data_IF_914524627569
#
_entry.id   IF_914524627569
#
_cell.length_a   1.000
_cell.length_b   1.000
_cell.length_c   1.000
_cell.angle_alpha   90.00
_cell.angle_beta   90.00
_cell.angle_gamma   90.00
#
_symmetry.space_group_name_H-M   'P 1'
#
loop_
_entity.id
_entity.type
_entity.pdbx_description
1 polymer ?
#
# COMPACT_ATOMS: atom_id res chain seq x y z
N UNK A 1 -2.87 12.44 17.71
CA UNK A 1 -3.07 13.33 16.18
C UNK A 1 -3.77 12.58 15.64
N UNK A 2 -4.33 12.78 14.78
CA UNK A 2 -5.38 12.15 13.92
C UNK A 2 -4.71 11.27 13.16
N UNK A 3 -3.39 10.90 12.86
CA UNK A 3 -2.84 9.81 12.12
C UNK A 3 -2.88 8.58 13.33
N UNK A 4 -2.33 8.81 14.50
CA UNK A 4 -2.34 7.82 15.08
C UNK A 4 -3.98 7.10 15.37
N UNK A 5 -5.06 8.20 15.58
CA UNK A 5 -6.24 7.35 15.47
C UNK A 5 -6.65 6.89 14.29
N UNK A 6 -6.09 7.10 13.23
CA UNK A 6 -6.52 6.75 11.61
C UNK A 6 -5.98 5.12 11.72
N UNK A 7 -4.44 5.17 11.90
CA UNK A 7 -3.59 3.87 12.11
C UNK A 7 -4.26 2.83 12.65
N UNK A 8 -4.66 3.27 14.29
CA UNK A 8 -5.69 2.22 15.46
C UNK A 8 -6.81 1.66 14.36
N UNK A 9 -7.16 2.47 13.54
CA UNK A 9 -9.05 2.05 12.90
C UNK A 9 -8.50 1.12 12.13
N UNK A 10 -7.23 1.49 11.09
CA UNK A 10 -6.69 0.90 10.25
C UNK A 10 -6.42 -0.81 10.55
N UNK A 11 -5.46 -0.70 11.61
CA UNK A 11 -5.13 -2.43 12.11
C UNK A 11 -6.48 -2.90 12.53
N UNK A 12 -7.84 -2.48 12.59
CA UNK A 12 -8.90 -3.13 13.14
C UNK A 12 -9.44 -3.88 12.06
N UNK A 13 -9.55 -2.51 11.07
CA UNK A 13 -10.23 -2.86 9.60
C UNK A 13 -9.33 -2.58 8.68
N UNK A 14 -8.54 -3.32 7.90
CA UNK A 14 -7.67 -3.06 6.91
C UNK A 14 -8.57 -2.90 5.59
N UNK A 15 -8.80 -1.88 5.08
CA UNK A 15 -9.22 -1.74 3.99
C UNK A 15 -8.19 -2.18 2.66
N UNK A 16 -8.99 -2.54 1.43
CA UNK A 16 -8.16 -3.00 0.08
C UNK A 16 -8.34 -1.10 -0.27
N UNK A 17 -6.54 -1.02 -0.48
CA UNK A 17 -6.40 0.60 -1.39
C UNK A 17 -5.85 -0.14 -2.62
N UNK A 18 -6.38 0.49 -3.80
CA UNK A 18 -5.78 0.43 -5.06
C UNK A 18 -4.50 1.78 -5.28
N UNK A 19 -3.51 1.33 -5.84
CA UNK A 19 -2.36 2.32 -6.36
C UNK A 19 -2.24 2.29 -7.56
N UNK A 20 -3.08 2.82 -8.90
CA UNK A 20 -2.68 2.81 -10.10
C UNK A 20 -1.46 3.44 -10.56
N UNK A 21 -0.69 3.56 -10.05
CA UNK A 21 0.46 3.91 -10.45
C UNK A 21 1.72 3.44 -9.82
N UNK A 22 1.81 1.74 -9.49
CA UNK A 22 2.25 0.71 -9.30
C UNK A 22 3.93 1.04 -9.82
N UNK A 23 4.47 2.04 -10.76
CA UNK A 23 5.60 2.24 -11.17
C UNK A 23 6.16 3.14 -10.54
N UNK A 24 5.74 3.99 -9.39
CA UNK A 24 6.20 5.11 -8.78
C UNK A 24 7.05 3.98 -7.42
N UNK A 25 8.38 4.32 -7.56
CA UNK A 25 8.91 4.08 -6.07
C UNK A 25 8.69 4.11 -4.41
N UNK A 26 7.78 5.34 -4.54
CA UNK A 26 6.70 6.03 -3.41
C UNK A 26 5.72 4.92 -3.04
N UNK A 27 5.07 4.79 -4.40
CA UNK A 27 3.85 4.01 -4.35
C UNK A 27 4.23 2.64 -3.55
N UNK A 28 5.35 2.13 -4.14
CA UNK A 28 6.08 0.62 -3.84
C UNK A 28 5.95 1.08 -2.57
N UNK A 29 6.97 1.48 -1.82
CA UNK A 29 7.38 1.93 -0.37
C UNK A 29 5.94 1.77 0.49
N UNK A 30 4.80 2.96 0.16
CA UNK A 30 3.89 2.97 0.85
C UNK A 30 3.03 1.79 0.84
N UNK A 31 2.98 1.08 -0.75
CA UNK A 31 2.48 -0.33 -0.34
C UNK A 31 2.85 -1.11 0.47
N UNK A 32 3.90 -1.52 0.32
CA UNK A 32 5.07 -2.04 1.36
C UNK A 32 4.70 -1.88 2.87
N UNK A 33 4.89 -0.50 3.24
CA UNK A 33 4.60 0.22 4.71
C UNK A 33 3.29 -0.76 5.43
N UNK A 34 2.09 -0.42 4.62
CA UNK A 34 0.93 -0.60 4.66
C UNK A 34 0.46 -1.86 4.78
N UNK A 35 1.04 -3.10 3.81
CA UNK A 35 1.03 -4.35 4.13
C UNK A 35 1.79 -4.84 5.73
N UNK A 36 2.66 -4.23 5.36
CA UNK A 36 4.04 -5.00 6.60
C UNK A 36 3.26 -4.86 7.79
N UNK A 37 2.33 -3.34 8.23
CA UNK A 37 2.11 -2.79 9.34
C UNK A 37 0.49 -3.19 9.68
N UNK A 38 0.20 -4.11 8.66
CA UNK A 38 -1.55 -4.85 8.36
C UNK A 38 -2.60 -3.51 8.33
N UNK A 39 -2.18 -2.49 8.02
CA UNK A 39 -2.84 -1.33 7.86
C UNK A 39 -3.78 -1.08 6.73
N UNK A 40 -3.23 -1.79 5.44
CA UNK A 40 -4.35 -2.07 4.25
C UNK A 40 -4.09 -3.50 3.27
N UNK A 41 -4.45 -3.46 2.82
CA UNK A 41 -4.11 -4.93 1.83
C UNK A 41 -4.04 -4.06 0.26
N UNK A 42 -3.21 -3.83 0.04
CA UNK A 42 -2.68 -2.79 -1.16
C UNK A 42 -2.90 -3.63 -2.89
N UNK A 43 -3.56 -2.89 -3.63
CA UNK A 43 -3.55 -3.63 -4.89
C UNK A 43 -2.94 -2.79 -6.21
N UNK A 44 -1.64 -3.19 -6.41
CA UNK A 44 -0.70 -2.33 -7.42
C UNK A 44 -1.35 -2.64 -8.63
N UNK A 45 -1.55 -1.91 -9.82
CA UNK A 45 -1.92 -1.57 -11.19
C UNK A 45 -0.73 -1.07 -11.85
N UNK A 46 -0.29 -1.99 -12.25
CA UNK A 46 0.55 -1.97 -13.61
C UNK A 46 0.30 -2.57 -14.68
N UNK A 47 1.11 -1.57 -16.15
CA UNK A 47 0.72 -2.59 -16.99
C UNK A 47 1.74 -3.93 -17.05
N UNK A 48 1.32 -4.99 -17.69
CA UNK A 48 2.56 -6.32 -17.16
C UNK A 48 3.66 -5.93 -17.73
N UNK A 49 4.04 -4.97 -19.24
CA UNK A 49 5.38 -4.88 -19.81
C UNK A 49 6.33 -3.96 -19.02
N UNK A 50 5.62 -3.54 -17.57
CA UNK A 50 6.87 -3.04 -16.66
C UNK A 50 6.34 -3.70 -15.10
N UNK A 51 5.98 -4.94 -14.60
CA UNK A 51 6.16 -5.27 -13.24
C UNK A 51 7.78 -5.33 -13.22
N UNK A 52 8.34 -4.23 -12.99
CA UNK A 52 9.73 -4.66 -12.20
C UNK A 52 9.69 -5.30 -10.80
N UNK A 53 10.10 -6.38 -10.63
CA UNK A 53 9.90 -7.45 -9.50
C UNK A 53 11.11 -6.60 -8.65
N UNK A 54 10.70 -6.34 -7.52
CA UNK A 54 11.55 -5.77 -6.38
C UNK A 54 11.74 -6.47 -5.67
N UNK A 55 13.20 -7.03 -5.37
CA UNK A 55 13.91 -7.93 -4.34
C UNK A 55 13.45 -8.31 -3.31
#
# INVERSE_FOLDING_TARGET
>A
MIIERARELAVRAPARVVFPDALDERVLKAAHYLQQYGLARPVLVASRLRCVSLP
#
